data_IF_275081048445
#
_entry.id   IF_275081048445
#
_cell.length_a   1.000
_cell.length_b   1.000
_cell.length_c   1.000
_cell.angle_alpha   90.00
_cell.angle_beta   90.00
_cell.angle_gamma   90.00
#
_symmetry.space_group_name_H-M   'P 1'
#
loop_
_entity.id
_entity.type
_entity.pdbx_description
1 polymer ?
#
# COMPACT_ATOMS: atom_id res chain seq x y z
N UNK A 1 -28.19 -16.34 10.10
CA UNK A 1 -26.99 -15.47 10.10
C UNK A 1 -27.69 -14.51 9.30
N UNK A 2 -27.90 -13.61 8.97
CA UNK A 2 -28.11 -12.74 7.74
C UNK A 2 -26.92 -12.89 6.62
N UNK A 3 -27.05 -13.15 5.90
CA UNK A 3 -26.59 -13.42 4.59
C UNK A 3 -25.47 -11.84 4.22
N UNK A 4 -25.14 -11.25 4.50
CA UNK A 4 -24.81 -9.92 4.18
C UNK A 4 -23.48 -9.86 2.63
N UNK A 5 -24.49 -9.05 1.87
CA UNK A 5 -23.62 -9.04 0.67
C UNK A 5 -22.64 -8.49 0.55
N UNK A 6 -21.48 -8.74 -0.69
CA UNK A 6 -20.44 -8.64 -0.64
C UNK A 6 -20.38 -6.58 -1.16
N UNK A 7 -19.26 -6.05 -1.02
CA UNK A 7 -19.09 -4.66 -1.41
C UNK A 7 -18.75 -4.90 -2.78
N UNK A 8 -18.95 -4.03 -3.81
CA UNK A 8 -18.45 -3.74 -4.98
C UNK A 8 -17.96 -2.31 -4.86
N UNK A 9 -16.28 -1.95 -5.04
CA UNK A 9 -15.76 -0.67 -5.13
C UNK A 9 -14.76 -0.37 -6.43
N UNK A 10 -15.06 0.47 -7.11
CA UNK A 10 -14.41 0.83 -8.20
C UNK A 10 -13.55 2.46 -7.81
N UNK A 11 -12.44 1.77 -8.56
CA UNK A 11 -11.35 2.48 -8.42
C UNK A 11 -10.95 2.96 -9.84
N UNK A 12 -11.12 3.99 -10.64
CA UNK A 12 -10.82 4.98 -11.52
C UNK A 12 -10.11 6.29 -11.62
N UNK A 13 -9.73 6.82 -12.75
CA UNK A 13 -9.37 7.86 -13.33
C UNK A 13 -8.45 7.52 -14.68
N UNK A 14 -7.74 9.33 -14.87
CA UNK A 14 -7.35 9.68 -16.42
C UNK A 14 -6.33 8.55 -16.29
N UNK A 15 -5.72 8.40 -17.52
CA UNK A 15 -4.39 7.77 -17.46
C UNK A 15 -3.36 8.80 -16.84
N UNK A 16 -2.31 7.89 -16.07
CA UNK A 16 -1.32 8.32 -15.24
C UNK A 16 -1.66 9.06 -13.80
N UNK A 17 -2.90 8.46 -13.67
CA UNK A 17 -3.61 8.96 -12.04
C UNK A 17 -2.69 7.51 -11.12
N UNK A 18 -2.40 6.84 -10.92
CA UNK A 18 -1.66 6.35 -10.17
C UNK A 18 -2.60 5.04 -10.07
N UNK A 19 -3.68 4.71 -10.68
CA UNK A 19 -4.74 4.03 -10.41
C UNK A 19 -4.58 2.42 -10.06
N UNK A 20 -3.73 2.03 -11.10
CA UNK A 20 -3.56 0.51 -10.58
C UNK A 20 -2.16 0.35 -9.02
N UNK A 21 -1.66 1.16 -8.95
CA UNK A 21 -0.82 1.21 -7.53
C UNK A 21 -1.47 1.55 -6.53
N UNK A 22 -2.60 2.50 -6.51
CA UNK A 22 -3.95 2.94 -5.35
C UNK A 22 -4.92 1.58 -4.91
N UNK A 23 -5.18 0.90 -6.01
CA UNK A 23 -5.98 0.12 -5.84
C UNK A 23 -5.09 -1.47 -5.45
N UNK A 24 -3.79 -1.63 -5.78
CA UNK A 24 -2.85 -2.98 -5.48
C UNK A 24 -2.85 -2.33 -3.68
N UNK A 25 -2.71 -1.02 -3.32
CA UNK A 25 -2.32 -1.17 -2.02
C UNK A 25 -4.14 -0.91 -1.30
N UNK A 26 -5.01 -0.72 -1.70
CA UNK A 26 -6.02 -1.08 -1.39
C UNK A 26 -6.42 -2.11 -1.28
N UNK A 27 -6.06 -3.11 -2.28
CA UNK A 27 -6.29 -4.70 -2.02
C UNK A 27 -5.69 -5.34 -0.84
N UNK A 28 -4.16 -4.88 -0.91
CA UNK A 28 -3.88 -5.29 0.51
C UNK A 28 -3.28 -4.98 1.77
N UNK A 29 -4.37 -3.39 1.79
CA UNK A 29 -4.78 -3.24 3.19
C UNK A 29 -5.67 -3.36 3.10
N UNK A 30 -7.10 -4.32 2.38
CA UNK A 30 -8.46 -4.89 2.93
C UNK A 30 -8.29 -6.00 3.92
N UNK A 31 -7.17 -6.74 2.54
CA UNK A 31 -6.71 -8.41 2.82
C UNK A 31 -6.00 -8.55 4.01
N UNK A 32 -5.49 -7.61 4.32
CA UNK A 32 -4.84 -7.79 5.72
C UNK A 32 -5.02 -7.00 7.09
N UNK A 33 -6.66 -6.38 6.58
CA UNK A 33 -7.60 -5.90 7.55
C UNK A 33 -8.27 -7.22 7.72
N UNK A 34 -8.36 -8.52 7.11
CA UNK A 34 -9.05 -9.72 6.89
C UNK A 34 -10.19 -9.49 6.49
N UNK A 35 -10.34 -9.22 5.09
CA UNK A 35 -11.89 -8.69 4.11
C UNK A 35 -11.15 -9.77 3.07
N UNK A 36 -11.92 -10.39 2.54
CA UNK A 36 -12.27 -11.41 1.64
C UNK A 36 -12.54 -10.49 0.17
N UNK A 37 -11.16 -10.01 -0.15
CA UNK A 37 -11.23 -9.48 -1.37
C UNK A 37 -10.81 -10.12 -2.69
N UNK A 38 -11.49 -9.10 -3.72
CA UNK A 38 -11.24 -9.81 -5.15
C UNK A 38 -10.90 -8.77 -6.27
N UNK A 39 -10.12 -8.73 -6.88
CA UNK A 39 -9.95 -7.87 -8.22
C UNK A 39 -10.30 -8.11 -9.22
N UNK A 40 -11.19 -7.29 -9.18
CA UNK A 40 -11.49 -6.85 -11.09
C UNK A 40 -10.73 -5.55 -11.66
N UNK A 41 -10.03 -6.24 -13.07
CA UNK A 41 -9.00 -5.35 -13.91
C UNK A 41 -9.87 -5.34 -15.11
N UNK A 42 -10.33 -3.89 -15.48
CA UNK A 42 -10.61 -3.95 -16.88
C UNK A 42 -9.53 -2.93 -17.92
N UNK A 43 -9.47 -3.21 -19.20
CA UNK A 43 -9.75 -4.75 -19.60
C UNK A 43 -8.84 -6.14 -19.05
N UNK A 44 -10.08 -7.07 -19.61
CA UNK A 44 -9.36 -7.82 -19.07
C UNK A 44 -7.92 -8.79 -19.89
N UNK A 45 -7.14 -7.91 -20.03
CA UNK A 45 -5.96 -8.47 -20.99
C UNK A 45 -5.86 -9.96 -20.97
N UNK A 46 -5.71 -10.45 -22.16
CA UNK A 46 -5.31 -11.91 -22.27
C UNK A 46 -6.48 -12.92 -22.44
N UNK A 47 -7.64 -12.31 -22.33
CA UNK A 47 -8.75 -13.09 -22.31
C UNK A 47 -9.75 -13.17 -23.92
N UNK A 48 -10.43 -14.00 -24.16
CA UNK A 48 -11.04 -13.69 -25.28
C UNK A 48 -12.15 -12.49 -25.73
N UNK A 49 -12.67 -12.05 -24.00
CA UNK A 49 -13.16 -11.88 -23.84
C UNK A 49 -13.12 -9.88 -24.04
N UNK A 50 -12.02 -10.04 -24.07
CA UNK A 50 -11.10 -8.40 -23.97
C UNK A 50 -10.12 -8.38 -25.29
N UNK A 51 -10.72 -9.39 -26.49
CA UNK A 51 -9.58 -9.12 -27.74
C UNK A 51 -10.20 -8.41 -29.10
N UNK A 52 -11.86 -7.71 -28.78
CA UNK A 52 -11.76 -7.12 -29.34
C UNK A 52 -11.53 -5.27 -28.73
N UNK A 53 -11.02 -5.34 -27.79
CA UNK A 53 -10.51 -4.43 -27.17
C UNK A 53 -9.22 -3.90 -27.24
N UNK A 54 -8.14 -4.99 -27.47
CA UNK A 54 -7.09 -5.34 -27.53
C UNK A 54 -6.55 -4.91 -29.17
N UNK A 55 -7.68 -5.17 -30.08
CA UNK A 55 -7.44 -4.57 -31.61
C UNK A 55 -7.78 -3.29 -31.40
N UNK A 56 -8.90 -2.68 -30.92
CA UNK A 56 -9.56 -1.54 -30.98
C UNK A 56 -8.15 -0.72 -30.40
N UNK A 57 -7.44 -1.30 -29.30
CA UNK A 57 -6.68 -0.35 -28.72
C UNK A 57 -5.44 -0.02 -29.23
N UNK A 58 -4.97 -1.01 -30.22
CA UNK A 58 -3.68 -1.13 -30.86
C UNK A 58 -4.26 -0.74 -32.49
N UNK A 59 -5.38 -0.56 -32.89
CA UNK A 59 -5.61 0.40 -34.14
C UNK A 59 -6.06 -0.48 -35.16
N UNK A 60 -6.13 -2.03 -34.98
CA UNK A 60 -6.52 -2.63 -35.96
C UNK A 60 -8.08 -2.39 -36.56
N UNK A 61 -8.97 -1.44 -35.77
CA UNK A 61 -10.31 -0.94 -36.74
C UNK A 61 -9.82 0.81 -37.12
N UNK A 62 -8.72 0.58 -37.10
CA UNK A 62 -8.93 1.97 -37.17
C UNK A 62 -7.99 3.35 -36.62
N UNK A 63 -8.64 4.92 -36.37
CA UNK A 63 -8.20 5.39 -35.54
C UNK A 63 -9.54 5.42 -34.23
N UNK A 64 -9.72 6.13 -33.33
CA UNK A 64 -10.48 6.41 -32.60
C UNK A 64 -11.65 7.10 -32.43
N UNK A 65 -10.90 8.49 -33.94
CA UNK A 65 -12.06 9.09 -34.46
C UNK A 65 -13.28 7.87 -35.75
N UNK A 66 -12.92 6.90 -36.14
CA UNK A 66 -13.25 6.04 -37.21
C UNK A 66 -14.34 5.16 -36.16
N UNK A 67 -13.71 4.55 -35.17
CA UNK A 67 -14.17 4.16 -34.16
C UNK A 67 -15.85 4.38 -33.95
N UNK A 68 -15.45 5.49 -33.20
CA UNK A 68 -16.10 6.41 -32.43
C UNK A 68 -16.96 5.89 -31.38
N UNK A 69 -17.10 6.65 -30.46
CA UNK A 69 -17.70 6.48 -28.69
C UNK A 69 -18.28 5.30 -28.39
N UNK A 70 -19.40 5.28 -29.45
CA UNK A 70 -20.65 4.12 -28.84
C UNK A 70 -19.81 2.94 -29.82
N UNK A 71 -19.22 2.42 -30.38
CA UNK A 71 -18.98 1.44 -30.77
C UNK A 71 -17.51 0.74 -30.35
N UNK A 72 -16.64 1.56 -29.72
CA UNK A 72 -15.67 1.19 -28.90
C UNK A 72 -16.65 1.01 -27.54
N UNK A 73 -17.27 1.51 -26.67
CA UNK A 73 -18.06 1.36 -25.46
C UNK A 73 -18.86 -0.04 -25.45
N UNK A 74 -18.93 -0.43 -26.84
CA UNK A 74 -19.53 -2.03 -26.76
C UNK A 74 -18.51 -2.99 -26.74
N UNK A 75 -17.07 -2.94 -26.92
CA UNK A 75 -16.00 -3.80 -26.86
C UNK A 75 -15.74 -3.75 -25.70
N UNK A 76 -15.61 -2.73 -24.54
CA UNK A 76 -15.45 -2.86 -23.32
C UNK A 76 -16.59 -3.34 -22.81
N UNK A 77 -17.62 -3.35 -22.89
CA UNK A 77 -18.96 -3.45 -22.00
C UNK A 77 -19.01 -5.22 -22.11
N UNK A 78 -18.70 -5.34 -23.92
CA UNK A 78 -18.60 -7.28 -23.44
C UNK A 78 -17.76 -7.73 -22.63
N UNK A 79 -16.83 -7.12 -22.39
CA UNK A 79 -15.07 -7.63 -21.69
C UNK A 79 -15.87 -7.44 -20.43
N UNK A 80 -16.59 -6.56 -19.71
CA UNK A 80 -17.51 -6.77 -18.14
C UNK A 80 -18.46 -7.24 -17.99
N UNK A 81 -19.20 -7.72 -19.31
CA UNK A 81 -20.38 -8.82 -19.25
C UNK A 81 -20.22 -10.04 -19.10
N UNK A 82 -18.49 -10.56 -19.38
CA UNK A 82 -17.94 -11.20 -19.53
C UNK A 82 -17.65 -11.92 -17.63
N UNK A 83 -17.14 -10.72 -17.05
CA UNK A 83 -16.23 -11.06 -15.91
C UNK A 83 -17.43 -11.01 -14.95
N UNK A 84 -18.59 -10.08 -15.10
CA UNK A 84 -20.23 -10.00 -14.14
C UNK A 84 -20.48 -11.09 -13.36
N UNK A 85 -20.32 -12.08 -14.26
CA UNK A 85 -20.85 -13.52 -14.20
C UNK A 85 -20.05 -13.94 -12.38
N UNK A 86 -18.62 -13.61 -12.86
CA UNK A 86 -17.45 -14.17 -11.51
C UNK A 86 -17.56 -12.76 -10.47
N UNK A 87 -17.46 -11.41 -10.81
CA UNK A 87 -18.51 -10.52 -10.02
C UNK A 87 -19.40 -10.92 -8.81
N UNK A 88 -20.27 -10.95 -9.34
CA UNK A 88 -21.60 -11.50 -9.08
C UNK A 88 -21.79 -12.63 -7.78
N UNK A 89 -20.90 -13.49 -8.63
CA UNK A 89 -20.63 -14.53 -7.86
C UNK A 89 -19.79 -14.36 -6.28
N UNK A 90 -18.51 -13.44 -6.40
CA UNK A 90 -17.89 -12.88 -5.19
C UNK A 90 -18.67 -12.12 -4.42
N UNK A 91 -19.89 -11.08 -4.79
CA UNK A 91 -20.84 -10.12 -4.03
C UNK A 91 -21.13 -11.24 -3.39
N UNK A 92 -22.13 -12.29 -3.75
CA UNK A 92 -22.82 -13.13 -3.38
C UNK A 92 -22.27 -14.25 -2.18
N UNK A 93 -21.06 -14.67 -2.42
CA UNK A 93 -20.27 -14.90 -1.55
C UNK A 93 -19.94 -13.76 -0.46
N UNK A 94 -20.19 -12.69 -0.23
CA UNK A 94 -20.02 -11.50 0.80
C UNK A 94 -18.43 -11.18 0.87
N UNK A 95 -17.65 -10.98 -0.49
CA UNK A 95 -17.05 -10.57 -0.51
C UNK A 95 -16.56 -9.23 -0.69
N UNK A 96 -15.67 -8.43 -0.83
CA UNK A 96 -15.07 -6.77 -1.12
C UNK A 96 -14.51 -7.40 -2.77
N UNK A 97 -14.84 -6.70 -3.64
CA UNK A 97 -15.11 -6.84 -5.04
C UNK A 97 -14.11 -5.51 -5.11
N UNK A 98 -12.92 -5.13 -5.36
CA UNK A 98 -11.96 -4.04 -5.72
C UNK A 98 -11.62 -4.15 -7.39
N UNK A 99 -12.34 -2.71 -8.18
CA UNK A 99 -12.17 -2.85 -9.47
C UNK A 99 -11.42 -1.85 -9.67
N UNK A 100 -10.12 -2.15 -10.56
CA UNK A 100 -9.28 -1.18 -11.22
C UNK A 100 -10.04 -1.03 -12.52
N UNK A 101 -10.77 0.37 -13.15
CA UNK A 101 -11.73 0.76 -13.90
C UNK A 101 -12.72 0.07 -13.67
N UNK A 102 -13.95 0.48 -14.33
CA UNK A 102 -15.30 -0.10 -15.04
C UNK A 102 -15.86 0.46 -15.69
N UNK A 103 -17.36 0.45 -15.47
CA UNK A 103 -17.86 1.56 -16.52
C UNK A 103 -17.60 2.73 -16.62
N UNK A 104 -17.13 3.20 -15.64
CA UNK A 104 -16.77 4.77 -14.62
C UNK A 104 -15.56 5.38 -16.14
N UNK A 105 -14.60 3.74 -16.69
CA UNK A 105 -13.91 4.10 -17.41
C UNK A 105 -14.44 4.74 -19.02
N UNK A 106 -15.34 3.95 -19.59
CA UNK A 106 -16.27 4.07 -20.90
C UNK A 106 -16.43 5.63 -20.35
N UNK A 107 -17.16 6.01 -19.57
CA UNK A 107 -18.09 7.20 -19.23
C UNK A 107 -17.25 8.45 -19.12
N UNK A 108 -15.61 8.34 -18.95
CA UNK A 108 -14.55 9.40 -19.06
C UNK A 108 -14.36 9.32 -20.32
N UNK A 109 -13.18 8.16 -20.94
CA UNK A 109 -12.84 8.22 -21.94
C UNK A 109 -13.28 8.47 -22.82
N UNK A 110 -14.44 7.59 -23.54
CA UNK A 110 -15.19 7.47 -24.56
C UNK A 110 -16.30 9.03 -24.50
N UNK A 111 -16.46 9.28 -23.53
CA UNK A 111 -17.24 10.74 -23.22
C UNK A 111 -16.72 11.95 -23.08
N UNK A 112 -15.22 11.90 -23.36
CA UNK A 112 -14.40 13.22 -23.27
C UNK A 112 -14.19 13.33 -25.45
N UNK A 113 -14.31 11.89 -26.45
CA UNK A 113 -14.60 12.00 -27.49
C UNK A 113 -15.82 12.89 -27.63
N UNK A 114 -16.92 13.43 -27.08
CA UNK A 114 -17.77 13.99 -27.39
C UNK A 114 -18.18 15.41 -26.86
N UNK A 115 -17.71 16.10 -27.94
CA UNK A 115 -17.65 17.88 -27.28
C UNK A 115 -19.02 18.35 -27.06
N UNK A 116 -20.00 18.04 -27.83
CA UNK A 116 -21.33 18.15 -26.94
C UNK A 116 -21.87 18.17 -26.06
N UNK A 117 -22.44 19.19 -24.71
CA UNK A 117 -22.60 18.28 -23.85
C UNK A 117 -23.95 17.82 -23.83
N UNK A 118 -24.74 17.76 -24.25
CA UNK A 118 -26.43 17.26 -24.73
C UNK A 118 -26.25 15.68 -25.31
N UNK A 119 -25.31 16.16 -26.81
CA UNK A 119 -24.85 14.72 -27.30
C UNK A 119 -24.23 13.38 -26.15
N UNK A 120 -23.43 14.44 -24.92
CA UNK A 120 -22.70 13.11 -24.12
C UNK A 120 -23.36 12.45 -23.38
N UNK A 121 -24.63 13.91 -22.58
CA UNK A 121 -25.65 12.89 -21.24
C UNK A 121 -26.00 11.85 -22.46
N UNK A 122 -26.96 12.37 -23.95
CA UNK A 122 -27.34 11.12 -24.48
C UNK A 122 -26.39 9.82 -24.74
N UNK A 123 -25.33 10.25 -24.76
CA UNK A 123 -24.14 8.93 -24.62
C UNK A 123 -24.29 8.49 -23.61
N UNK A 124 -23.90 8.91 -22.10
CA UNK A 124 -23.86 8.44 -20.65
C UNK A 124 -25.09 7.72 -20.45
N UNK A 125 -26.38 8.47 -20.93
CA UNK A 125 -27.61 7.46 -20.59
C UNK A 125 -27.85 6.29 -21.40
N UNK A 126 -27.41 5.64 -22.50
CA UNK A 126 -27.51 4.92 -23.19
C UNK A 126 -26.54 4.18 -23.12
N UNK A 127 -25.23 4.38 -22.50
CA UNK A 127 -24.18 3.22 -21.56
C UNK A 127 -24.79 3.09 -20.74
N UNK A 128 -25.55 3.89 -19.90
CA UNK A 128 -25.92 3.08 -18.52
C UNK A 128 -27.03 2.21 -18.97
N UNK A 129 -27.69 1.90 -19.55
CA UNK A 129 -28.41 1.17 -20.01
C UNK A 129 -28.31 0.24 -20.81
N UNK A 130 -27.19 0.61 -21.59
CA UNK A 130 -26.35 -0.87 -22.22
C UNK A 130 -25.93 -1.76 -21.01
N UNK A 131 -25.15 -1.28 -20.23
CA UNK A 131 -24.34 -1.70 -19.08
C UNK A 131 -25.16 -2.48 -17.79
N UNK A 132 -25.67 -1.44 -17.62
CA UNK A 132 -26.27 -1.60 -16.12
C UNK A 132 -28.19 -2.03 -16.19
N UNK A 133 -28.66 -2.49 -17.63
CA UNK A 133 -30.08 -2.78 -17.36
C UNK A 133 -29.87 -3.71 -18.41
N UNK A 134 -29.43 -3.62 -19.63
CA UNK A 134 -28.98 -4.84 -20.52
C UNK A 134 -28.31 -5.99 -21.00
N UNK A 135 -26.98 -5.53 -20.44
CA UNK A 135 -25.71 -6.16 -20.00
C UNK A 135 -25.80 -6.64 -18.11
N UNK A 136 -26.57 -6.15 -17.65
CA UNK A 136 -27.28 -6.10 -16.49
C UNK A 136 -26.22 -6.62 -15.30
N UNK A 137 -24.76 -5.92 -15.70
CA UNK A 137 -24.06 -6.34 -14.93
C UNK A 137 -23.97 -5.72 -13.35
N UNK A 138 -22.96 -5.76 -12.23
CA UNK A 138 -23.47 -5.59 -11.24
C UNK A 138 -23.06 -4.08 -10.86
N UNK A 139 -24.07 -2.91 -10.32
CA UNK A 139 -23.44 -1.72 -10.12
C UNK A 139 -22.75 -1.51 -8.69
N UNK A 140 -21.95 -0.63 -8.72
CA UNK A 140 -21.02 -0.17 -7.32
C UNK A 140 -21.79 -0.26 -6.45
N UNK A 141 -21.41 -0.08 -4.79
CA UNK A 141 -21.45 0.54 -3.96
C UNK A 141 -20.60 1.47 -3.89
N UNK A 142 -19.52 1.82 -4.32
CA UNK A 142 -19.12 2.93 -4.24
C UNK A 142 -17.91 3.28 -5.76
N UNK A 143 -17.79 4.50 -6.25
CA UNK A 143 -17.05 4.55 -7.45
C UNK A 143 -16.28 5.75 -6.98
N UNK A 144 -14.67 5.80 -6.78
CA UNK A 144 -13.73 6.75 -6.63
C UNK A 144 -13.05 7.30 -7.96
N UNK A 145 -13.66 8.20 -7.72
CA UNK A 145 -11.80 9.00 -9.47
C UNK A 145 -11.19 9.43 -8.31
N UNK A 146 -9.47 9.22 -8.87
CA UNK A 146 -8.56 9.44 -8.58
C UNK A 146 -8.32 10.81 -9.78
N UNK A 147 -8.24 12.48 -9.40
CA UNK A 147 -8.00 12.95 -10.04
C UNK A 147 -7.26 13.58 -10.48
N UNK A 148 -5.90 13.67 -11.18
CA UNK A 148 -4.72 14.50 -11.39
C UNK A 148 -4.63 15.09 -12.81
N UNK A 149 -3.91 16.50 -12.59
CA UNK A 149 -4.36 17.43 -13.48
C UNK A 149 -3.74 16.67 -14.56
N UNK A 150 -4.12 16.69 -15.71
CA UNK A 150 -3.89 16.38 -17.25
C UNK A 150 -1.96 17.16 -17.82
N UNK A 151 -1.75 17.90 -16.89
CA UNK A 151 -0.52 18.27 -17.44
C UNK A 151 0.57 17.32 -16.53
N UNK A 152 0.02 17.26 -15.30
CA UNK A 152 0.99 16.58 -14.15
C UNK A 152 1.07 14.64 -14.67
N UNK A 153 -0.51 14.36 -14.89
CA UNK A 153 -0.76 13.16 -15.81
C UNK A 153 0.05 12.48 -16.66
N UNK A 154 0.19 13.30 -18.17
CA UNK A 154 1.00 13.28 -19.05
C UNK A 154 2.76 13.70 -18.41
N UNK A 155 3.16 13.92 -17.68
CA UNK A 155 4.63 14.25 -17.11
C UNK A 155 4.94 11.99 -16.84
N UNK A 156 3.75 12.12 -15.80
CA UNK A 156 3.81 10.62 -14.77
C UNK A 156 3.69 9.26 -16.05
N UNK A 157 3.14 9.57 -17.24
CA UNK A 157 2.92 8.71 -17.99
C UNK A 157 4.64 8.68 -19.04
N UNK A 158 5.16 9.84 -19.54
CA UNK A 158 6.05 10.09 -19.83
C UNK A 158 7.46 9.63 -18.83
N UNK A 159 7.59 9.49 -18.23
CA UNK A 159 8.50 8.79 -16.75
C UNK A 159 8.21 7.17 -16.75
N UNK A 160 7.28 6.69 -17.70
CA UNK A 160 7.04 5.17 -17.60
C UNK A 160 7.76 4.09 -18.57
N UNK A 161 8.53 3.45 -18.25
CA UNK A 161 8.85 2.31 -19.46
C UNK A 161 7.36 1.26 -20.46
N UNK A 162 8.27 1.21 -21.47
CA UNK A 162 7.16 0.24 -22.02
C UNK A 162 6.45 -0.74 -21.61
N UNK A 163 5.30 -1.06 -21.93
CA UNK A 163 3.95 -2.10 -21.66
C UNK A 163 4.15 -3.55 -22.72
N UNK A 164 4.21 -4.11 -22.13
CA UNK A 164 4.26 -5.54 -22.58
C UNK A 164 3.45 -6.09 -24.03
N UNK A 165 1.81 -5.23 -23.72
CA UNK A 165 1.31 -6.02 -24.95
C UNK A 165 0.97 -5.18 -25.75
N UNK A 166 2.07 -3.61 -26.20
CA UNK A 166 2.26 -2.79 -27.17
C UNK A 166 2.71 -3.26 -28.23
N UNK A 167 3.22 -4.63 -28.35
CA UNK A 167 4.18 -5.09 -29.06
C UNK A 167 5.11 -4.68 -29.63
N UNK A 168 5.84 -3.46 -28.91
CA UNK A 168 6.95 -2.30 -29.54
C UNK A 168 6.41 -0.99 -29.89
N UNK A 169 5.08 -0.90 -29.56
CA UNK A 169 4.99 0.91 -29.51
C UNK A 169 4.67 1.16 -28.05
N UNK A 170 5.48 2.52 -28.25
CA UNK A 170 5.57 3.07 -27.09
C UNK A 170 4.14 3.77 -26.13
N UNK A 171 3.42 3.80 -27.06
CA UNK A 171 2.12 4.50 -26.88
C UNK A 171 1.15 3.93 -27.08
N UNK A 172 -0.29 3.73 -26.23
CA UNK A 172 -1.21 3.44 -27.10
C UNK A 172 -2.06 4.37 -27.49
N UNK A 173 -3.69 4.41 -28.33
CA UNK A 173 -3.99 5.52 -29.17
C UNK A 173 -4.26 6.41 -28.13
N UNK A 174 -4.22 6.37 -26.86
CA UNK A 174 -5.05 7.02 -26.07
C UNK A 174 -4.42 8.15 -24.89
N UNK A 175 -3.31 6.82 -25.06
CA UNK A 175 -1.81 7.50 -24.12
C UNK A 175 -0.94 8.60 -24.92
N UNK A 176 -1.52 9.09 -26.05
CA UNK A 176 -0.34 10.05 -27.22
C UNK A 176 -0.98 11.84 -27.38
N UNK A 177 -2.26 11.91 -26.94
CA UNK A 177 -2.79 12.81 -27.08
C UNK A 177 -3.05 13.86 -25.47
N UNK A 178 -2.77 14.68 -25.24
CA UNK A 178 -2.84 15.42 -23.75
C UNK A 178 -4.43 16.55 -23.95
N UNK A 179 -4.93 16.48 -24.94
CA UNK A 179 -6.20 16.89 -25.38
C UNK A 179 -7.36 15.83 -24.72
N UNK A 180 -6.58 14.67 -25.78
CA UNK A 180 -7.33 13.51 -24.94
C UNK A 180 -7.41 13.32 -23.36
N UNK A 181 -6.54 12.99 -22.88
CA UNK A 181 -6.62 13.66 -21.07
C UNK A 181 -7.13 14.91 -20.59
N UNK A 182 -6.83 16.14 -21.14
CA UNK A 182 -7.72 16.91 -20.80
C UNK A 182 -9.16 16.93 -20.88
N UNK A 183 -10.04 16.25 -21.99
CA UNK A 183 -10.85 15.85 -22.62
C UNK A 183 -11.55 14.95 -21.26
N UNK A 184 -10.84 13.50 -21.09
CA UNK A 184 -11.26 12.31 -20.25
C UNK A 184 -11.74 12.80 -18.83
N UNK A 185 -10.22 14.13 -18.12
CA UNK A 185 -10.84 14.87 -17.19
C UNK A 185 -11.68 15.76 -16.83
N UNK A 186 -11.92 16.79 -17.65
CA UNK A 186 -13.14 17.36 -17.88
C UNK A 186 -14.32 16.21 -17.41
N UNK A 187 -14.59 15.23 -18.29
CA UNK A 187 -15.81 14.60 -18.32
C UNK A 187 -15.53 13.73 -16.70
N UNK A 188 -14.52 13.70 -16.20
CA UNK A 188 -14.46 12.82 -15.01
C UNK A 188 -15.21 13.88 -13.36
N UNK A 189 -14.72 14.99 -13.84
CA UNK A 189 -15.06 16.24 -12.93
C UNK A 189 -16.68 16.25 -12.84
N UNK A 190 -17.29 16.37 -14.49
CA UNK A 190 -18.69 16.46 -14.63
C UNK A 190 -19.33 15.20 -14.02
N UNK A 191 -18.93 14.22 -13.99
CA UNK A 191 -19.25 13.03 -13.79
C UNK A 191 -19.53 13.09 -11.73
N UNK A 192 -18.44 12.87 -11.45
CA UNK A 192 -18.26 13.38 -10.12
C UNK A 192 -19.33 14.52 -9.74
N UNK A 193 -19.81 15.64 -9.77
CA UNK A 193 -20.83 16.57 -9.98
C UNK A 193 -22.01 15.84 -9.81
N UNK A 194 -22.05 15.71 -11.12
CA UNK A 194 -23.33 14.75 -11.54
C UNK A 194 -24.26 13.81 -10.62
N UNK A 195 -23.60 12.72 -10.48
CA UNK A 195 -24.00 11.55 -9.72
C UNK A 195 -23.61 11.65 -8.70
N UNK A 196 -24.43 11.59 -7.56
CA UNK A 196 -23.59 11.37 -6.05
C UNK A 196 -22.88 10.40 -5.54
N UNK A 197 -23.28 8.90 -5.88
CA UNK A 197 -22.48 7.85 -5.42
C UNK A 197 -20.82 7.64 -6.25
N UNK A 198 -20.48 9.04 -6.66
CA UNK A 198 -18.67 9.15 -7.49
C UNK A 198 -18.35 10.12 -6.41
N UNK A 199 -17.05 9.66 -5.82
CA UNK A 199 -16.44 10.24 -5.18
C UNK A 199 -15.20 10.57 -5.13
N UNK A 200 -14.66 11.87 -5.40
CA UNK A 200 -13.19 12.93 -5.95
C UNK A 200 -12.76 12.53 -5.24
N UNK A 201 -11.43 11.94 -5.40
CA UNK A 201 -10.33 12.23 -4.80
C UNK A 201 -9.34 12.96 -5.24
N UNK A 202 -9.23 14.15 -4.99
CA UNK A 202 -7.71 15.25 -5.52
C UNK A 202 -6.76 14.63 -5.45
N UNK A 203 -5.59 14.35 -5.95
CA UNK A 203 -4.21 13.57 -6.00
C UNK A 203 -3.37 14.47 -5.91
N UNK A 204 -3.81 16.03 -5.76
CA UNK A 204 -2.65 17.25 -6.63
C UNK A 204 -2.88 18.29 -5.55
N UNK A 205 -1.89 18.76 -5.38
CA UNK A 205 -1.70 20.05 -4.12
C UNK A 205 -0.74 20.63 -4.79
N UNK A 206 -0.88 22.11 -5.02
CA UNK A 206 -0.01 23.24 -5.35
C UNK A 206 1.08 22.88 -6.49
N UNK A 207 0.35 22.36 -7.67
CA UNK A 207 0.98 22.04 -8.22
C UNK A 207 1.71 20.39 -8.62
N UNK A 208 1.82 19.79 -7.47
CA UNK A 208 2.48 18.67 -7.45
C UNK A 208 1.34 17.71 -6.63
N UNK A 209 1.76 16.31 -7.56
CA UNK A 209 1.17 15.14 -6.88
C UNK A 209 1.23 14.74 -5.48
N UNK A 210 0.03 14.37 -4.87
CA UNK A 210 0.77 13.59 -3.53
C UNK A 210 1.20 12.67 -3.39
N UNK A 211 1.78 11.89 -2.48
CA UNK A 211 2.62 11.06 -2.12
C UNK A 211 1.19 9.62 -2.26
N UNK A 212 2.38 8.63 -2.58
CA UNK A 212 1.31 6.77 -3.05
C UNK A 212 0.44 6.77 -1.94
N UNK A 213 1.26 7.12 -0.61
CA UNK A 213 0.66 6.95 0.55
C UNK A 213 -0.55 8.29 1.60
N UNK A 214 -0.65 9.33 0.96
CA UNK A 214 -1.22 10.14 1.11
C UNK A 214 -2.66 10.24 0.27
N UNK A 215 -2.18 9.71 -1.30
CA UNK A 215 -3.82 9.12 -1.84
C UNK A 215 -4.24 7.90 -1.31
N UNK A 216 -3.77 6.90 -1.12
CA UNK A 216 -4.14 5.99 -0.49
C UNK A 216 -5.13 5.83 0.75
N UNK A 217 -4.31 6.85 1.66
CA UNK A 217 -5.03 7.25 3.33
C UNK A 217 -6.49 7.68 2.43
N UNK A 218 -6.61 8.68 1.71
CA UNK A 218 -7.88 9.04 1.46
C UNK A 218 -8.83 8.50 0.55
N UNK A 219 -8.14 7.31 -0.45
CA UNK A 219 -8.71 6.43 -0.48
C UNK A 219 -9.72 5.23 0.50
N UNK A 220 -8.84 5.04 1.52
CA UNK A 220 -9.00 4.29 2.83
C UNK A 220 -10.10 4.68 3.60
N UNK A 221 -10.34 5.79 3.90
CA UNK A 221 -10.82 6.51 4.55
C UNK A 221 -12.48 6.38 3.90
N UNK A 222 -12.49 6.91 2.40
CA UNK A 222 -13.81 6.29 1.89
C UNK A 222 -14.55 4.77 1.39
N UNK A 223 -13.17 4.05 1.38
CA UNK A 223 -13.90 3.17 1.60
C UNK A 223 -14.12 1.90 2.80
N UNK A 224 -13.12 2.46 4.42
CA UNK A 224 -13.89 2.36 5.16
C UNK A 224 -14.87 2.57 6.00
N UNK A 225 -15.44 3.80 5.36
CA UNK A 225 -16.30 4.57 5.77
C UNK A 225 -17.36 3.51 5.29
N UNK A 226 -17.63 3.12 3.85
CA UNK A 226 -18.73 2.19 3.36
C UNK A 226 -18.92 0.85 3.81
N UNK A 227 -17.46 0.08 3.92
CA UNK A 227 -17.76 -0.87 5.10
C UNK A 227 -17.83 -0.83 6.28
N UNK A 228 -18.24 -0.19 7.21
CA UNK A 228 -18.12 0.12 8.05
C UNK A 228 -19.78 0.10 8.80
N UNK A 229 -20.62 1.08 7.65
CA UNK A 229 -21.53 1.86 7.56
C UNK A 229 -22.42 0.70 7.66
N UNK A 230 -22.66 -0.36 8.42
CA UNK A 230 -23.05 -1.54 9.02
C UNK A 230 -23.36 -1.61 10.14
N UNK A 231 -22.73 -0.78 10.93
CA UNK A 231 -22.81 -1.50 12.67
C UNK A 231 -22.30 -2.44 13.67
N UNK A 232 -21.63 -3.44 12.61
CA UNK A 232 -20.73 -5.11 13.17
C UNK A 232 -19.34 -4.63 12.99
N UNK A 233 -18.49 -3.73 13.67
CA UNK A 233 -16.81 -3.97 14.07
C UNK A 233 -17.05 -2.97 14.67
N UNK A 234 -16.00 -3.03 15.52
CA UNK A 234 -15.41 -1.95 16.47
C UNK A 234 -14.09 -1.26 15.45
N UNK A 235 -13.99 -0.03 16.12
CA UNK A 235 -12.92 0.57 15.73
C UNK A 235 -11.56 0.16 16.24
N UNK A 236 -11.12 -1.41 15.30
CA UNK A 236 -9.79 -2.18 16.23
C UNK A 236 -9.59 -3.08 15.41
N UNK A 237 -8.92 -3.28 14.24
CA UNK A 237 -8.25 -4.65 13.04
C UNK A 237 -7.08 -4.32 13.72
N UNK A 238 -6.27 -5.62 14.51
CA UNK A 238 -5.75 -6.11 14.83
C UNK A 238 -4.45 -6.57 13.88
N UNK A 239 -3.33 -5.76 13.78
CA UNK A 239 -2.37 -5.88 12.14
C UNK A 239 -1.20 -7.07 12.17
N UNK A 240 -2.10 -8.24 12.33
CA UNK A 240 -1.04 -9.47 12.51
C UNK A 240 -0.70 -10.48 11.40
N UNK A 241 -1.14 -9.94 10.10
CA UNK A 241 -1.46 -11.07 8.96
C UNK A 241 -0.82 -10.57 7.73
N UNK A 242 0.21 -9.20 7.24
CA UNK A 242 1.06 -8.94 6.42
C UNK A 242 1.93 -9.14 5.63
N UNK A 243 2.56 -10.00 7.16
CA UNK A 243 4.45 -10.05 6.87
C UNK A 243 4.24 -11.54 6.42
N UNK A 244 3.76 -12.32 5.61
CA UNK A 244 3.46 -13.51 5.08
C UNK A 244 3.88 -13.07 3.34
N UNK A 245 3.49 -11.94 2.97
CA UNK A 245 3.37 -11.15 1.61
C UNK A 245 4.40 -11.21 0.96
N UNK A 246 5.60 -10.48 1.49
CA UNK A 246 6.22 -10.13 0.34
C UNK A 246 7.60 -11.66 0.13
N UNK A 247 7.52 -12.57 0.84
CA UNK A 247 7.92 -14.00 0.54
C UNK A 247 7.41 -15.35 0.15
N UNK A 248 5.90 -14.62 0.14
CA UNK A 248 5.33 -15.34 -0.48
C UNK A 248 4.69 -14.68 -1.81
N UNK A 249 4.98 -13.45 -1.89
CA UNK A 249 4.56 -12.92 -3.27
C UNK A 249 6.28 -13.17 -4.17
N UNK A 250 7.69 -13.39 -3.51
CA UNK A 250 8.34 -13.97 -4.23
C UNK A 250 8.12 -15.53 -4.78
N UNK A 251 7.86 -16.24 -3.91
CA UNK A 251 7.47 -17.59 -4.02
C UNK A 251 6.32 -18.07 -4.88
N UNK A 252 5.30 -16.88 -5.13
CA UNK A 252 3.90 -17.22 -5.42
C UNK A 252 3.97 -16.53 -7.18
N UNK A 253 5.15 -15.41 -7.18
CA UNK A 253 5.31 -14.93 -8.71
C UNK A 253 6.01 -16.11 -8.95
N UNK A 254 7.01 -16.98 -8.56
CA UNK A 254 7.50 -18.08 -9.32
C UNK A 254 6.17 -19.01 -9.52
N UNK A 255 5.34 -19.50 -8.68
CA UNK A 255 4.34 -20.26 -8.86
C UNK A 255 3.29 -19.94 -9.91
N UNK A 256 2.98 -18.74 -9.83
CA UNK A 256 2.25 -18.12 -10.73
C UNK A 256 2.97 -18.26 -12.18
N UNK A 257 4.80 -17.83 -12.13
CA UNK A 257 5.22 -17.79 -13.89
C UNK A 257 5.46 -19.64 -13.91
N UNK A 258 5.13 -20.88 -13.12
CA UNK A 258 5.24 -22.04 -13.31
C UNK A 258 3.56 -22.50 -14.06
N UNK A 259 2.18 -21.18 -13.57
CA UNK A 259 1.14 -21.73 -14.30
C UNK A 259 1.18 -21.29 -15.20
N UNK A 260 2.02 -19.80 -15.92
CA UNK A 260 2.03 -18.99 -17.29
C UNK A 260 3.02 -19.85 -17.97
N UNK A 261 4.34 -20.40 -17.32
CA UNK A 261 5.12 -21.19 -18.31
C UNK A 261 4.26 -22.58 -18.82
N UNK A 262 3.32 -23.38 -18.00
CA UNK A 262 2.14 -24.44 -18.75
C UNK A 262 1.73 -23.94 -20.03
N UNK A 263 1.43 -22.61 -20.13
CA UNK A 263 1.01 -22.48 -21.47
C UNK A 263 1.42 -21.86 -22.58
N UNK A 264 3.22 -21.84 -22.50
CA UNK A 264 3.83 -21.16 -23.34
C UNK A 264 5.57 -22.36 -23.32
N UNK A 265 5.40 -23.25 -23.70
CA UNK A 265 6.53 -24.55 -24.13
C UNK A 265 7.01 -23.59 -25.26
N UNK A 266 8.65 -22.51 -25.35
CA UNK A 266 9.01 -22.78 -26.27
C UNK A 266 9.72 -21.46 -25.72
N UNK A 267 11.70 -22.15 -26.04
CA UNK A 267 12.57 -21.49 -25.62
C UNK A 267 13.32 -21.37 -24.42
N UNK A 268 13.24 -22.44 -23.38
CA UNK A 268 14.77 -23.44 -23.60
C UNK A 268 15.93 -22.76 -24.79
N UNK A 269 16.62 -21.96 -23.52
CA UNK A 269 17.94 -21.61 -23.68
C UNK A 269 18.48 -20.63 -22.06
N UNK A 270 19.30 -21.26 -21.81
CA UNK A 270 19.72 -20.29 -20.30
C UNK A 270 19.41 -21.18 -18.98
N UNK A 271 19.18 -22.42 -19.26
CA UNK A 271 19.69 -23.55 -17.76
C UNK A 271 21.38 -23.20 -18.40
N UNK A 272 22.13 -23.03 -17.32
CA UNK A 272 23.96 -23.30 -17.17
C UNK A 272 24.70 -22.26 -16.48
N UNK A 273 24.86 -22.12 -15.04
CA UNK A 273 25.88 -22.46 -14.78
C UNK A 273 26.04 -22.27 -13.37
N UNK A 274 26.25 -22.78 -12.49
CA UNK A 274 26.90 -22.96 -11.05
C UNK A 274 26.58 -21.93 -9.58
N UNK A 275 26.01 -22.81 -8.96
CA UNK A 275 25.72 -23.04 -7.53
C UNK A 275 26.85 -23.60 -7.82
N UNK A 276 27.84 -22.89 -6.25
CA UNK A 276 29.27 -23.96 -5.53
C UNK A 276 29.05 -23.06 -4.31
N UNK A 277 28.23 -24.33 -3.14
CA UNK A 277 28.55 -24.33 -1.59
C UNK A 277 30.17 -24.12 -1.52
N UNK A 278 30.48 -23.32 -0.30
CA UNK A 278 31.54 -23.66 0.73
C UNK A 278 31.16 -23.00 2.01
N UNK A 279 30.98 -24.46 2.70
CA UNK A 279 30.90 -24.89 4.58
C UNK A 279 32.42 -24.63 4.60
N UNK A 280 32.45 -24.25 5.91
CA UNK A 280 33.69 -24.07 6.71
C UNK A 280 34.34 -22.12 7.24
N UNK A 281 34.65 -22.23 8.03
CA UNK A 281 34.68 -22.86 9.45
C UNK A 281 33.88 -21.72 10.63
N UNK A 282 33.69 -22.15 11.51
CA UNK A 282 33.70 -22.04 12.70
C UNK A 282 35.02 -21.83 13.65
N UNK A 283 35.62 -21.32 14.01
CA UNK A 283 36.52 -20.90 15.07
C UNK A 283 37.55 -19.74 15.07
N UNK A 284 37.32 -19.12 16.56
CA UNK A 284 38.73 -18.14 16.94
C UNK A 284 38.63 -16.63 16.51
N UNK A 285 37.82 -15.59 17.02
CA UNK A 285 38.28 -14.95 17.69
C UNK A 285 37.06 -14.08 18.21
N UNK A 286 36.86 -14.18 19.57
CA UNK A 286 36.37 -13.65 20.89
C UNK A 286 36.66 -14.90 22.18
N UNK A 287 37.72 -14.45 22.78
CA UNK A 287 38.16 -15.32 23.77
C UNK A 287 36.63 -15.28 24.75
N UNK A 288 36.75 -16.14 25.74
CA UNK A 288 35.55 -16.57 26.51
C UNK A 288 34.84 -15.24 27.63
N UNK A 289 33.81 -15.09 27.16
CA UNK A 289 33.48 -13.87 27.41
C UNK A 289 31.69 -14.07 28.26
N UNK A 290 31.80 -14.15 29.36
CA UNK A 290 30.67 -14.54 30.48
C UNK A 290 29.56 -13.66 30.47
N UNK A 291 28.48 -13.46 28.56
CA UNK A 291 27.77 -12.59 28.38
C UNK A 291 26.62 -13.58 28.43
N UNK A 292 25.45 -13.52 28.93
CA UNK A 292 24.66 -13.64 29.11
C UNK A 292 23.67 -14.14 28.00
N UNK A 293 22.94 -14.94 27.96
CA UNK A 293 22.19 -15.51 26.33
C UNK A 293 20.85 -14.77 27.00
N UNK A 294 20.58 -14.00 26.24
CA UNK A 294 19.58 -13.49 25.86
C UNK A 294 17.96 -14.18 25.29
N UNK A 295 17.17 -14.51 26.46
CA UNK A 295 15.55 -15.40 25.24
C UNK A 295 14.77 -14.02 24.44
N UNK A 296 14.31 -14.55 23.63
CA UNK A 296 13.46 -13.81 22.98
C UNK A 296 12.48 -14.95 22.40
N UNK A 297 11.10 -14.80 22.79
CA UNK A 297 9.99 -15.41 22.32
C UNK A 297 9.49 -14.35 21.37
N UNK A 298 8.33 -14.55 20.43
CA UNK A 298 7.61 -14.16 18.96
C UNK A 298 6.73 -14.85 19.06
N UNK A 299 5.63 -13.83 19.47
CA UNK A 299 4.26 -14.29 19.83
C UNK A 299 3.55 -13.40 19.24
N UNK A 300 3.82 -13.29 17.65
CA UNK A 300 3.05 -13.20 16.78
C UNK A 300 3.99 -13.88 15.45
N UNK A 301 3.30 -14.68 14.88
CA UNK A 301 3.85 -15.58 13.59
C UNK A 301 4.85 -14.66 12.42
N UNK A 302 4.83 -13.58 12.47
CA UNK A 302 5.41 -12.22 11.93
C UNK A 302 6.65 -11.48 12.48
N UNK A 303 6.82 -11.84 13.89
CA UNK A 303 6.96 -11.20 14.53
C UNK A 303 9.08 -11.49 13.92
N UNK A 304 10.16 -10.60 13.60
CA UNK A 304 11.46 -10.68 13.47
C UNK A 304 11.95 -10.38 14.52
N UNK A 305 13.24 -11.36 14.66
CA UNK A 305 14.26 -11.62 16.21
C UNK A 305 15.19 -10.33 15.78
N UNK A 306 15.36 -9.40 16.99
CA UNK A 306 16.12 -8.19 16.87
C UNK A 306 17.27 -8.89 16.28
N UNK A 307 18.35 -7.96 15.23
CA UNK A 307 19.08 -8.12 14.65
C UNK A 307 20.07 -7.10 14.66
N UNK A 308 21.59 -7.39 14.49
CA UNK A 308 22.61 -6.09 14.43
C UNK A 308 22.80 -6.23 12.89
N UNK A 309 23.40 -5.01 12.01
CA UNK A 309 23.71 -5.09 10.21
C UNK A 309 25.08 -5.46 10.72
N UNK A 310 25.76 -5.12 11.35
CA UNK A 310 27.18 -5.12 11.55
C UNK A 310 27.59 -6.03 12.85
N UNK A 311 28.78 -6.80 13.16
CA UNK A 311 29.05 -7.41 13.68
C UNK A 311 29.41 -6.48 15.13
N UNK A 312 30.13 -5.19 14.67
CA UNK A 312 30.41 -4.31 16.01
C UNK A 312 29.08 -3.39 16.28
N UNK A 313 27.90 -3.27 15.56
CA UNK A 313 26.80 -2.70 16.41
C UNK A 313 26.69 -2.86 17.79
N UNK A 314 26.11 -2.38 18.58
CA UNK A 314 25.85 -2.34 19.70
C UNK A 314 24.39 -2.53 19.56
N UNK A 315 23.26 -1.55 18.81
CA UNK A 315 22.12 -1.65 19.18
C UNK A 315 21.64 -2.36 18.23
N UNK A 316 21.00 -3.74 18.46
CA UNK A 316 20.19 -4.35 17.96
C UNK A 316 18.70 -3.82 17.20
N UNK A 317 18.69 -4.05 16.39
CA UNK A 317 17.24 -3.06 14.95
C UNK A 317 16.28 -4.04 15.73
N UNK A 318 14.99 -3.12 16.18
CA UNK A 318 13.46 -4.13 15.90
C UNK A 318 12.66 -3.55 14.93
N UNK A 319 11.94 -4.37 14.81
CA UNK A 319 10.72 -4.35 13.64
C UNK A 319 9.63 -4.42 14.14
N UNK A 320 8.38 -3.33 13.48
CA UNK A 320 7.49 -3.24 13.57
C UNK A 320 6.43 -4.60 13.24
N UNK A 321 5.87 -5.34 13.57
CA UNK A 321 4.67 -5.75 13.24
C UNK A 321 3.50 -5.92 12.53
N UNK A 322 3.41 -4.22 12.46
CA UNK A 322 2.48 -4.00 12.08
C UNK A 322 2.36 -2.21 11.02
N UNK A 323 1.56 -2.18 10.17
CA UNK A 323 1.47 -1.29 9.54
C UNK A 323 0.59 0.24 10.15
N UNK A 324 1.03 1.14 10.42
CA UNK A 324 0.74 2.75 10.53
C UNK A 324 1.15 4.11 9.68
N UNK A 325 0.46 4.84 9.62
CA UNK A 325 0.78 5.83 9.13
C UNK A 325 0.71 7.12 9.92
N UNK A 326 1.92 7.10 10.37
CA UNK A 326 2.31 8.71 11.69
C UNK A 326 2.11 9.95 10.93
N UNK A 327 0.95 10.32 11.20
CA UNK A 327 0.96 11.48 10.84
C UNK A 327 1.58 13.26 11.83
N UNK A 328 1.96 13.90 10.99
CA UNK A 328 2.47 14.65 11.86
C UNK A 328 2.11 15.08 13.28
N UNK A 329 2.74 15.39 13.92
CA UNK A 329 2.87 15.40 15.50
C UNK A 329 1.88 14.05 16.67
N UNK A 330 1.32 13.10 15.64
CA UNK A 330 1.01 12.16 16.17
C UNK A 330 1.74 11.18 17.17
N UNK A 331 1.53 10.78 18.16
CA UNK A 331 1.55 9.84 19.21
C UNK A 331 1.61 8.42 18.98
N UNK A 332 2.23 7.35 18.68
CA UNK A 332 1.73 6.41 18.37
C UNK A 332 2.39 4.58 19.53
N UNK A 333 2.06 3.90 19.96
CA UNK A 333 2.51 2.54 20.13
C UNK A 333 2.96 1.75 19.21
N UNK A 334 3.46 1.35 18.55
CA UNK A 334 4.32 0.35 17.77
C UNK A 334 4.52 -0.75 18.15
N UNK A 335 3.51 -1.97 17.66
CA UNK A 335 4.34 -3.45 18.22
C UNK A 335 5.00 -3.96 17.33
N UNK A 336 5.81 -4.95 18.02
CA UNK A 336 6.82 -5.29 17.70
C UNK A 336 6.88 -7.16 17.29
N UNK A 337 5.75 -7.70 17.76
CA UNK A 337 5.40 -9.14 18.33
C UNK A 337 6.51 -10.16 18.80
N UNK A 338 7.34 -9.34 19.52
CA UNK A 338 8.60 -10.02 20.56
C UNK A 338 8.49 -10.00 22.26
N UNK A 339 8.46 -10.56 22.43
CA UNK A 339 8.89 -11.01 24.45
C UNK A 339 10.11 -10.88 24.72
N UNK A 340 10.64 -10.86 25.85
CA UNK A 340 12.44 -10.96 25.86
C UNK A 340 11.78 -11.55 27.73
N UNK A 341 13.25 -12.32 27.76
CA UNK A 341 13.51 -12.52 29.39
C UNK A 341 14.86 -12.46 29.47
N UNK A 342 14.97 -11.07 29.70
CA UNK A 342 15.61 -10.49 30.37
C UNK A 342 16.57 -10.63 31.36
N UNK A 343 18.47 -11.04 31.41
CA UNK A 343 18.77 -11.21 32.54
C UNK A 343 19.26 -10.14 33.82
N UNK A 344 19.01 -10.59 34.86
CA UNK A 344 19.40 -9.78 35.95
C UNK A 344 20.49 -9.11 35.46
N UNK A 345 20.43 -7.65 36.26
CA UNK A 345 21.33 -6.28 36.30
C UNK A 345 21.59 -6.29 34.69
N UNK A 346 20.28 -6.29 33.75
CA UNK A 346 20.47 -5.84 32.63
C UNK A 346 19.23 -4.99 32.31
N UNK A 347 19.42 -3.47 31.67
CA UNK A 347 18.08 -2.80 31.52
C UNK A 347 18.20 -3.18 29.62
N UNK A 348 17.06 -2.97 29.26
CA UNK A 348 16.58 -2.82 27.71
C UNK A 348 16.51 -1.75 27.45
N UNK A 349 17.37 -0.57 26.79
CA UNK A 349 16.51 0.55 26.08
C UNK A 349 16.22 0.86 24.70
N UNK A 350 15.53 1.19 24.41
CA UNK A 350 14.43 1.34 23.13
C UNK A 350 14.81 2.48 22.66
N UNK A 351 15.62 2.77 21.32
CA UNK A 351 16.54 4.14 21.09
C UNK A 351 15.97 4.57 19.70
N UNK A 352 16.36 5.69 19.22
CA UNK A 352 15.67 6.14 17.74
C UNK A 352 16.98 5.61 17.33
N UNK A 353 16.54 5.14 15.84
CA UNK A 353 17.51 4.53 14.37
C UNK A 353 17.35 5.27 13.91
N UNK A 354 18.72 6.15 13.53
CA UNK A 354 19.10 7.14 12.68
C UNK A 354 18.58 7.70 11.28
N UNK A 355 18.31 6.15 10.55
CA UNK A 355 17.07 6.74 9.14
C UNK A 355 15.65 6.68 9.85
N UNK A 356 15.40 6.53 10.88
CA UNK A 356 13.86 6.83 11.47
C UNK A 356 13.81 7.72 11.68
N UNK A 357 14.28 8.40 12.51
CA UNK A 357 15.06 9.97 13.40
C UNK A 357 14.98 11.22 12.10
N UNK A 358 15.92 10.66 11.00
CA UNK A 358 16.15 11.49 9.31
C UNK A 358 14.76 11.95 9.32
N UNK A 359 13.56 10.83 9.44
CA UNK A 359 12.35 11.51 8.99
C UNK A 359 11.46 12.17 9.62
N UNK A 360 12.05 12.66 10.90
CA UNK A 360 11.10 13.02 11.82
C UNK A 360 10.77 12.12 12.95
N UNK A 361 10.81 10.76 13.10
CA UNK A 361 10.15 10.20 13.68
C UNK A 361 10.78 9.85 15.25
N UNK A 362 10.59 10.23 16.50
CA UNK A 362 11.49 10.34 17.64
C UNK A 362 10.79 8.97 18.35
N UNK A 363 11.34 8.37 18.83
CA UNK A 363 11.11 7.58 20.15
C UNK A 363 10.80 7.87 21.64
N UNK A 364 9.56 7.84 22.23
CA UNK A 364 9.42 8.00 23.27
C UNK A 364 9.18 7.28 24.38
N UNK A 365 10.20 7.32 25.73
CA UNK A 365 10.67 6.30 26.29
C UNK A 365 11.11 5.24 26.26
N UNK A 366 10.85 3.74 26.62
CA UNK A 366 11.85 2.43 25.92
C UNK A 366 12.69 1.68 27.40
N UNK A 367 12.37 2.22 28.03
CA UNK A 367 12.97 0.90 29.42
C UNK A 367 12.03 -0.55 29.20
N UNK A 368 13.07 -1.35 29.69
CA UNK A 368 12.63 -2.59 29.94
C UNK A 368 13.37 -3.36 31.09
N UNK A 369 12.84 -3.48 31.73
CA UNK A 369 12.97 -4.49 33.17
C UNK A 369 13.46 -5.66 32.67
N UNK A 370 14.52 -6.41 33.49
CA UNK A 370 14.46 -7.88 33.76
C UNK A 370 12.84 -8.94 34.51
N UNK A 371 12.24 -8.19 34.83
CA UNK A 371 11.13 -8.49 35.23
C UNK A 371 9.49 -8.38 34.21
N UNK A 372 9.79 -7.75 33.03
CA UNK A 372 8.62 -7.34 32.02
C UNK A 372 8.86 -8.75 31.18
N UNK A 373 7.64 -9.25 31.14
CA UNK A 373 6.91 -10.70 30.67
C UNK A 373 6.49 -10.21 29.50
N UNK A 374 6.01 -8.67 28.66
CA UNK A 374 5.16 -8.30 28.14
C UNK A 374 5.88 -8.43 26.29
N UNK A 375 4.51 -7.69 25.95
CA UNK A 375 5.41 -7.90 24.72
C UNK A 375 6.25 -6.18 24.29
N UNK A 376 7.01 -6.61 23.41
CA UNK A 376 8.27 -5.03 23.74
C UNK A 376 7.34 -4.23 22.45
N UNK A 377 7.10 -3.17 22.63
CA UNK A 377 6.61 -2.42 22.05
C UNK A 377 7.45 -0.82 21.88
N UNK A 378 7.29 -0.23 20.75
CA UNK A 378 8.39 1.29 20.82
C UNK A 378 7.10 2.09 20.49
N UNK A 379 7.04 2.70 21.62
CA UNK A 379 6.40 4.32 21.09
C UNK A 379 6.94 5.23 20.62
N UNK A 380 6.46 6.32 19.08
CA UNK A 380 6.99 6.86 18.69
C UNK A 380 6.16 8.14 18.94
N UNK A 381 6.38 9.16 18.23
CA UNK A 381 6.07 10.66 17.91
C UNK A 381 6.63 10.89 16.33
N UNK A 382 5.94 12.01 15.84
CA UNK A 382 6.04 11.90 14.64
C UNK A 382 6.40 13.59 14.77
N UNK A 383 7.44 14.26 14.77
CA UNK A 383 8.33 15.71 15.12
C UNK A 383 8.73 16.41 13.39
N UNK A 384 8.50 15.66 12.20
CA UNK A 384 8.22 16.15 11.05
C UNK A 384 7.02 16.70 10.88
N UNK A 385 7.11 17.40 9.21
CA UNK A 385 6.21 17.76 8.54
C UNK A 385 5.42 17.14 7.53
N UNK A 386 6.02 15.72 7.26
CA UNK A 386 5.80 15.00 6.32
C UNK A 386 4.65 13.70 7.41
N UNK A 387 3.95 12.90 6.82
CA UNK A 387 3.43 11.55 7.58
C UNK A 387 4.66 10.61 6.87
N UNK A 388 4.51 9.67 8.25
CA UNK A 388 5.77 8.66 8.37
C UNK A 388 4.68 7.48 8.23
N UNK A 389 5.16 6.47 7.07
CA UNK A 389 4.79 4.77 6.77
C UNK A 389 5.61 3.65 7.92
N UNK A 390 5.07 3.24 8.65
CA UNK A 390 5.61 2.12 9.70
C UNK A 390 4.63 1.09 8.79
N UNK A 391 5.57 0.21 8.35
CA UNK A 391 5.38 -1.01 7.65
C UNK A 391 5.52 -2.27 8.29
N UNK A 392 4.94 -3.67 8.54
CA UNK A 392 5.77 -4.64 9.07
C UNK A 392 7.02 -4.79 8.82
N UNK A 393 7.63 -4.93 9.45
CA UNK A 393 9.30 -5.37 9.16
C UNK A 393 10.38 -4.49 8.75
N UNK A 394 9.45 -3.12 8.65
CA UNK A 394 10.43 -2.34 8.73
C UNK A 394 11.11 -1.94 10.38
N UNK A 395 12.54 -1.83 10.18
CA UNK A 395 13.38 -1.11 10.95
C UNK A 395 12.52 -0.21 11.70
N UNK A 396 12.04 0.17 12.82
CA UNK A 396 11.26 1.24 13.65
C UNK A 396 12.39 2.07 14.73
N UNK A 397 13.29 1.26 15.46
CA UNK A 397 13.74 1.38 16.74
C UNK A 397 14.92 0.63 16.68
N UNK A 398 15.71 0.79 17.49
CA UNK A 398 16.85 -0.23 17.81
C UNK A 398 17.12 -0.09 19.76
N UNK A 399 17.13 -1.69 20.15
CA UNK A 399 17.33 -1.88 21.45
C UNK A 399 19.03 -2.29 21.71
N UNK A 400 19.04 -1.20 22.57
CA UNK A 400 20.66 -1.12 23.74
C UNK A 400 20.43 -2.18 24.51
N UNK A 401 21.39 -3.24 25.16
CA UNK A 401 21.44 -3.56 26.81
C UNK A 401 22.06 -2.98 27.23
N UNK A 402 22.12 -2.28 28.43
CA UNK A 402 22.86 -1.56 29.46
C UNK A 402 23.01 -2.33 30.90
N UNK A 403 24.24 -2.62 31.01
CA UNK A 403 24.42 -3.26 32.56
C UNK A 403 24.17 -2.14 33.84
N UNK A 404 23.22 -2.59 34.50
CA UNK A 404 22.90 -1.15 35.33
C UNK A 404 23.02 -1.86 36.62
N UNK A 405 23.57 -1.18 37.44
CA UNK A 405 23.29 -0.74 39.30
C UNK A 405 22.29 -0.51 39.94
N UNK A 406 22.05 -1.47 40.44
CA UNK A 406 20.62 -1.02 41.27
C UNK A 406 20.80 -0.25 43.02
N UNK A 407 21.45 0.90 43.02
CA UNK A 407 21.42 1.67 44.18
C UNK A 407 20.27 1.40 45.16
N UNK A 408 20.85 1.34 46.82
CA UNK A 408 19.92 1.78 47.52
C UNK A 408 19.90 3.19 47.92
N UNK A 409 18.35 3.53 47.75
CA UNK A 409 18.19 4.95 47.68
C UNK A 409 18.17 5.37 49.34
N UNK A 410 18.98 5.82 50.11
CA UNK A 410 19.04 7.01 51.55
C UNK A 410 18.47 8.38 51.25
N UNK A 411 17.25 8.76 52.09
CA UNK A 411 17.04 9.96 52.30
C UNK A 411 18.36 10.52 53.34
N UNK A 412 19.22 11.29 53.03
CA UNK A 412 20.17 12.11 54.01
C UNK A 412 20.42 13.73 52.62
N UNK A 413 21.20 14.48 54.03
CA UNK A 413 21.56 15.58 53.45
C UNK A 413 22.84 15.48 52.37
N UNK A 414 22.52 15.97 50.94
CA UNK A 414 23.64 16.18 49.78
C UNK A 414 24.53 17.05 50.10
N UNK A 415 25.60 16.90 49.83
CA UNK A 415 27.03 17.39 49.88
C UNK A 415 26.88 18.30 48.69
N UNK A 416 26.63 19.52 49.18
CA UNK A 416 26.51 20.98 48.29
C UNK A 416 27.94 21.86 47.34
N UNK A 417 28.92 21.09 48.16
CA UNK A 417 30.57 21.29 48.01
C UNK A 417 30.81 20.35 46.59
N UNK A 418 29.92 20.81 45.75
CA UNK A 418 30.59 20.57 43.95
C UNK A 418 30.96 21.77 43.04
N UNK A 419 31.39 21.80 42.37
CA UNK A 419 32.17 22.85 41.29
C UNK A 419 31.30 22.99 40.35
N UNK A 420 29.65 22.03 40.42
CA UNK A 420 28.83 22.52 39.47
C UNK A 420 27.75 23.44 40.66
N UNK A 421 27.65 23.06 41.92
CA UNK A 421 26.52 23.22 42.99
C UNK A 421 25.24 23.36 42.18
N UNK A 422 24.60 24.71 42.96
CA UNK A 422 23.24 25.06 42.52
C UNK A 422 23.48 25.22 40.79
N UNK A 423 24.11 25.80 40.01
CA UNK A 423 23.99 25.94 38.38
C UNK A 423 22.71 24.88 37.67
N UNK A 424 22.43 25.86 36.88
CA UNK A 424 21.57 25.17 35.78
C UNK A 424 21.93 24.76 35.06
N UNK A 425 20.64 24.05 33.85
CA UNK A 425 21.24 23.85 32.57
C UNK A 425 21.70 25.14 31.73
N UNK A 426 22.50 24.51 30.79
CA UNK A 426 23.62 25.39 30.49
C UNK A 426 24.81 26.11 31.15
N UNK A 427 24.61 25.87 31.70
CA UNK A 427 25.90 26.62 32.65
C UNK A 427 27.35 26.70 32.56
N UNK A 428 27.78 25.82 31.40
CA UNK A 428 28.84 25.87 30.82
C UNK A 428 29.27 26.27 29.61
N UNK A 429 28.14 26.71 28.97
CA UNK A 429 27.79 27.17 27.51
C UNK A 429 27.24 28.22 27.67
N UNK A 430 28.21 29.43 27.86
CA UNK A 430 27.55 30.62 27.37
C UNK A 430 27.76 30.56 25.81
N UNK A 431 26.36 30.39 24.84
CA UNK A 431 26.23 31.13 23.68
C UNK A 431 25.22 32.18 23.46
#
# INVERSE_FOLDING_TARGET
MTKTTGKFIVIDGTDGSGKGTQTRLLVEKLEYAGYNVELADFPQYGKKSAGMVEKYLNGAYGNAHEVGPYRASVFFAVDRYDASFQIKKWLNEGKIVISNRYVTANMGHQGGKIKNSEERKKYLDWLYKLEYEIFNIPKPDLNIILHVDAAIAQKLIDQKEEREYLHGAKRDIHEADINHLRDAEQVYLEIAKTFPDFELIKCTKEGNILTREEINYMLWEKVAHLINSNGNHPIYINYKHLKNIEKDIENRHNSFVEKVKKISNYSAYYTNQNIKHKKQTTEKILGNSDFPHLKIERVSSIAKLPTRAYKHDIGYDIYSVEFHSLVPGEQYIVRTGIKMEMPNGFAGLVWDKSGVAKDGVHVLGGVYDPGYRGEVTVTVRNLGDEIYHIAPGQKIAQLLFHKVELPEIIEDKVNENTERGAGRHGSSGLF
#
